data_IF_993245677668
#
_entry.id   IF_993245677668
#
_cell.length_a   1.000
_cell.length_b   1.000
_cell.length_c   1.000
_cell.angle_alpha   90.00
_cell.angle_beta   90.00
_cell.angle_gamma   90.00
#
_symmetry.space_group_name_H-M   'P 1'
#
loop_
_entity.id
_entity.type
_entity.pdbx_description
1 polymer ?
#
# COMPACT_ATOMS: atom_id res chain seq x y z
N UNK A 1 -7.47 27.78 30.03
CA UNK A 1 -8.46 26.54 29.51
C UNK A 1 -8.14 26.01 28.07
N UNK A 2 -7.83 27.28 27.48
CA UNK A 2 -7.89 27.11 25.94
C UNK A 2 -6.72 25.63 25.53
N UNK A 3 -5.39 26.22 25.88
CA UNK A 3 -4.28 25.19 25.42
C UNK A 3 -4.47 23.83 25.85
N UNK A 4 -5.67 23.40 26.59
CA UNK A 4 -5.57 22.33 26.93
C UNK A 4 -6.68 21.25 26.06
N UNK A 5 -7.56 22.29 25.78
CA UNK A 5 -8.97 21.93 24.28
C UNK A 5 -8.08 21.63 23.03
N UNK A 6 -7.03 22.47 22.90
CA UNK A 6 -6.81 22.17 21.50
C UNK A 6 -5.50 21.11 21.39
N UNK A 7 -5.09 20.56 22.51
CA UNK A 7 -3.97 19.42 22.89
C UNK A 7 -5.45 18.37 22.47
N UNK A 8 -6.35 18.40 23.24
CA UNK A 8 -7.14 16.92 23.02
C UNK A 8 -8.09 17.06 21.93
N UNK A 9 -8.00 17.74 20.94
CA UNK A 9 -9.05 18.11 19.82
C UNK A 9 -7.95 17.70 18.46
N UNK A 10 -6.51 18.07 18.86
CA UNK A 10 -5.41 17.59 17.99
C UNK A 10 -5.22 15.56 18.18
N UNK A 11 -5.07 15.32 19.51
CA UNK A 11 -4.80 13.89 20.01
C UNK A 11 -6.33 13.27 19.08
N UNK A 12 -7.37 13.64 18.96
CA UNK A 12 -8.56 12.71 18.54
C UNK A 12 -8.52 12.93 17.14
N UNK A 13 -8.03 13.58 16.25
CA UNK A 13 -7.74 13.90 15.07
C UNK A 13 -6.28 13.21 14.46
N UNK A 14 -5.54 12.78 15.47
CA UNK A 14 -4.60 11.66 14.82
C UNK A 14 -4.90 10.34 15.61
N UNK A 15 -5.93 10.28 16.37
CA UNK A 15 -5.99 8.70 16.79
C UNK A 15 -7.11 8.16 15.51
N UNK A 16 -7.97 9.44 15.09
CA UNK A 16 -8.59 9.03 14.04
C UNK A 16 -7.98 8.83 12.36
N UNK A 17 -6.68 9.27 12.54
CA UNK A 17 -6.18 8.99 11.34
C UNK A 17 -5.92 8.00 11.38
N UNK A 18 -5.04 7.25 12.61
CA UNK A 18 -3.87 6.07 12.64
C UNK A 18 -5.71 4.96 12.47
N UNK A 19 -7.01 5.23 13.01
CA UNK A 19 -7.88 4.20 12.54
C UNK A 19 -8.41 3.68 11.18
N UNK A 20 -8.27 5.12 10.58
CA UNK A 20 -8.62 5.49 8.93
C UNK A 20 -7.33 3.99 8.02
N UNK A 21 -6.40 4.48 8.66
CA UNK A 21 -4.86 3.75 8.19
C UNK A 21 -5.68 2.53 8.06
N UNK A 22 -5.42 1.70 9.58
CA UNK A 22 -5.24 0.39 10.13
C UNK A 22 -6.45 -0.02 9.05
N UNK A 23 -7.77 0.69 9.05
CA UNK A 23 -8.62 0.01 7.88
C UNK A 23 -8.36 -0.12 6.64
N UNK A 24 -7.82 1.07 6.01
CA UNK A 24 -7.39 1.12 4.60
C UNK A 24 -6.04 -0.72 4.23
N UNK A 25 -5.40 -0.68 5.18
CA UNK A 25 -4.67 -1.64 5.26
C UNK A 25 -4.72 -3.06 5.28
N UNK A 26 -6.34 -3.52 6.14
CA UNK A 26 -6.91 -4.50 6.29
C UNK A 26 -7.82 -4.77 4.84
N UNK A 27 -8.23 -3.88 4.40
CA UNK A 27 -9.42 -3.88 2.88
C UNK A 27 -7.62 -4.17 1.99
N UNK A 28 -6.76 -3.41 1.80
CA UNK A 28 -5.72 -3.91 1.14
C UNK A 28 -5.33 -5.77 1.19
N UNK A 29 -5.14 -6.42 2.45
CA UNK A 29 -5.39 -7.94 2.12
C UNK A 29 -6.22 -8.56 1.98
N UNK A 30 -7.14 -7.95 1.89
CA UNK A 30 -8.49 -8.82 1.58
C UNK A 30 -8.92 -8.73 -0.12
N UNK A 31 -8.16 -7.86 -0.33
CA UNK A 31 -7.57 -8.04 -2.32
C UNK A 31 -6.87 -9.10 -2.61
N UNK A 32 -5.66 -9.53 -1.70
CA UNK A 32 -5.05 -10.75 -2.28
C UNK A 32 -5.43 -11.88 -2.74
N UNK A 33 -5.34 -12.56 -4.00
CA UNK A 33 -5.30 -13.85 -4.13
C UNK A 33 -4.85 -14.94 -4.07
N UNK A 34 -5.49 -16.03 -4.39
CA UNK A 34 -4.45 -17.11 -3.86
C UNK A 34 -3.70 -17.48 -4.28
N UNK A 35 -3.42 -16.50 -5.97
CA UNK A 35 -2.15 -17.37 -6.50
C UNK A 35 -1.10 -15.77 -5.57
N UNK A 36 -1.34 -15.10 -5.13
CA UNK A 36 -0.32 -14.37 -4.14
C UNK A 36 -0.88 -12.22 -5.24
N UNK A 37 -1.28 -12.24 -6.07
CA UNK A 37 -1.26 -11.10 -6.85
C UNK A 37 -1.96 -10.65 -6.29
N UNK A 38 -2.41 -9.24 -6.00
CA UNK A 38 -3.24 -8.13 -5.59
C UNK A 38 -4.40 -7.83 -7.03
N UNK A 39 -5.07 -7.48 -6.61
CA UNK A 39 -6.52 -7.04 -7.82
C UNK A 39 -7.11 -5.97 -6.95
N UNK A 40 -7.74 -4.76 -7.69
CA UNK A 40 -8.49 -3.62 -7.11
C UNK A 40 -8.45 -2.82 -6.32
N UNK A 41 -6.78 -2.86 -6.45
CA UNK A 41 -6.16 -2.10 -5.82
C UNK A 41 -6.29 -0.27 -5.69
N UNK A 42 -6.56 -0.43 -6.87
CA UNK A 42 -7.10 1.00 -7.82
C UNK A 42 -8.41 1.45 -7.37
N UNK A 43 -9.59 0.41 -6.78
CA UNK A 43 -10.57 1.11 -6.06
C UNK A 43 -10.37 1.61 -4.98
N UNK A 44 -9.56 1.26 -3.51
CA UNK A 44 -8.84 1.52 -2.65
C UNK A 44 -7.88 2.93 -2.79
N UNK A 45 -7.06 3.18 -3.42
CA UNK A 45 -5.80 3.83 -3.84
C UNK A 45 -6.24 4.23 -4.95
N UNK A 46 -6.87 5.48 -5.59
CA UNK A 46 -6.94 5.95 -6.80
C UNK A 46 -5.29 6.92 -7.18
N UNK A 47 -4.98 7.13 -6.55
CA UNK A 47 -3.34 7.63 -6.92
C UNK A 47 -2.81 6.54 -7.99
N UNK A 48 -3.50 5.04 -8.18
CA UNK A 48 -2.76 4.19 -8.93
C UNK A 48 -3.03 4.29 -10.12
N UNK A 49 -4.41 4.77 -10.63
CA UNK A 49 -4.72 5.09 -11.83
C UNK A 49 -3.68 5.56 -12.87
N UNK A 50 -2.68 6.47 -12.54
CA UNK A 50 -1.62 7.30 -13.14
C UNK A 50 -0.76 6.26 -13.97
N UNK A 51 -1.04 4.51 -13.32
CA UNK A 51 -1.00 3.85 -14.57
C UNK A 51 -1.05 2.71 -15.09
N UNK A 52 -2.62 3.64 -14.94
CA UNK A 52 -3.68 2.47 -16.42
C UNK A 52 -3.49 2.73 -17.31
N UNK A 53 -3.36 3.75 -18.20
CA UNK A 53 -2.86 3.55 -19.61
C UNK A 53 -1.62 3.00 -20.09
N UNK A 54 -0.66 2.67 -19.15
CA UNK A 54 0.61 2.23 -19.35
C UNK A 54 0.36 0.47 -20.25
N UNK A 55 1.74 0.37 -21.15
CA UNK A 55 1.80 -0.95 -21.41
C UNK A 55 1.80 -1.77 -20.49
N UNK A 56 2.15 -1.93 -19.43
CA UNK A 56 2.13 -2.90 -18.27
C UNK A 56 1.03 -3.58 -17.61
N UNK A 57 0.86 -4.89 -17.90
CA UNK A 57 0.30 -5.64 -16.82
C UNK A 57 -0.20 -4.81 -15.04
N UNK A 58 -1.97 -4.26 -15.31
CA UNK A 58 -2.13 -3.74 -14.23
C UNK A 58 -2.48 -4.61 -12.59
N UNK A 59 -2.29 -5.61 -12.78
CA UNK A 59 -2.04 -6.80 -11.84
C UNK A 59 -0.83 -6.59 -11.45
N UNK A 60 0.63 -6.45 -12.56
CA UNK A 60 1.60 -6.41 -11.60
C UNK A 60 1.86 -5.07 -10.94
N UNK A 61 1.66 -4.24 -11.90
CA UNK A 61 1.59 -2.59 -11.26
C UNK A 61 1.04 -2.51 -9.68
N UNK A 62 -0.30 -3.02 -10.04
CA UNK A 62 -0.82 -3.15 -8.21
C UNK A 62 -0.16 -4.03 -7.12
N UNK A 63 0.11 -5.19 -7.80
CA UNK A 63 0.94 -6.24 -6.56
C UNK A 63 2.12 -5.65 -6.09
N UNK A 64 3.13 -5.18 -7.32
CA UNK A 64 4.10 -4.67 -7.06
C UNK A 64 4.29 -3.04 -6.22
N UNK A 65 3.43 -2.57 -6.35
CA UNK A 65 3.13 -1.18 -5.37
C UNK A 65 2.64 -2.08 -4.05
N UNK A 66 1.56 -3.01 -3.52
CA UNK A 66 1.46 -3.27 -2.25
C UNK A 66 2.42 -3.80 -1.56
N UNK A 67 3.25 -4.52 -2.27
CA UNK A 67 4.48 -5.23 -1.62
C UNK A 67 5.38 -3.35 -1.95
N UNK A 68 5.63 -3.07 -2.13
CA UNK A 68 6.49 -1.68 -1.55
C UNK A 68 5.28 -1.05 -0.60
N UNK A 69 4.33 -0.29 -0.60
CA UNK A 69 3.42 -0.27 0.58
C UNK A 69 4.07 -1.10 2.03
N UNK A 70 3.73 -1.75 1.90
CA UNK A 70 3.66 -3.10 3.25
C UNK A 70 5.03 -2.91 3.62
N UNK A 71 5.90 -3.31 2.74
CA UNK A 71 7.27 -2.87 3.09
C UNK A 71 7.90 -1.32 3.73
N UNK A 72 7.38 -0.71 3.57
CA UNK A 72 7.73 0.50 3.81
C UNK A 72 6.71 1.11 5.15
N UNK A 73 5.03 -0.20 5.35
CA UNK A 73 4.53 0.78 6.69
C UNK A 73 4.90 -0.44 7.79
N UNK A 74 5.56 -1.95 7.45
CA UNK A 74 5.54 -2.34 8.86
C UNK A 74 7.59 -2.80 8.67
N UNK A 75 8.17 -1.89 8.87
CA UNK A 75 9.38 -2.01 9.03
C UNK A 75 10.10 -3.09 9.68
N UNK A 76 9.16 -3.00 10.73
CA UNK A 76 8.89 -3.95 12.22
C UNK A 76 8.20 -5.13 12.58
N UNK A 77 7.84 -5.91 11.53
CA UNK A 77 7.94 -7.43 11.69
C UNK A 77 6.74 -7.60 12.27
N UNK A 78 4.81 -7.53 11.79
CA UNK A 78 4.28 -8.62 11.85
C UNK A 78 4.09 -9.74 10.77
N UNK A 79 4.64 -10.95 11.28
CA UNK A 79 4.47 -11.64 10.65
C UNK A 79 3.48 -12.31 9.71
N UNK A 80 1.80 -11.79 9.59
CA UNK A 80 1.27 -11.60 8.44
C UNK A 80 1.57 -10.81 7.50
N UNK A 81 1.97 -9.60 7.32
CA UNK A 81 2.60 -8.77 6.28
C UNK A 81 3.39 -9.77 5.90
N UNK A 82 4.48 -10.02 6.46
CA UNK A 82 5.78 -10.75 5.34
C UNK A 82 5.40 -12.01 4.72
N UNK A 83 4.18 -12.61 5.27
CA UNK A 83 3.69 -14.00 4.19
C UNK A 83 3.04 -13.85 2.97
N UNK A 84 2.07 -12.24 3.50
CA UNK A 84 1.45 -11.78 2.54
C UNK A 84 2.99 -11.10 1.49
N UNK A 85 3.57 -10.84 1.44
CA UNK A 85 4.32 -9.98 0.68
C UNK A 85 5.42 -11.02 0.34
N UNK A 86 5.89 -11.84 0.65
CA UNK A 86 6.81 -12.85 -0.04
C UNK A 86 5.94 -14.21 -0.70
N UNK A 87 4.31 -14.04 -0.62
CA UNK A 87 4.16 -14.90 -1.68
C UNK A 87 3.55 -13.81 -3.13
N UNK A 88 3.65 -12.27 -2.78
CA UNK A 88 3.35 -11.70 -3.69
C UNK A 88 4.79 -11.33 -4.88
N UNK A 89 5.30 -11.07 -4.02
CA UNK A 89 6.42 -11.25 -4.55
C UNK A 89 7.20 -12.61 -5.62
N UNK A 90 7.12 -13.99 -5.11
CA UNK A 90 7.00 -15.36 -5.78
C UNK A 90 5.80 -15.14 -6.66
N UNK A 91 5.11 -14.67 -6.73
CA UNK A 91 4.44 -14.22 -8.18
C UNK A 91 4.63 -13.29 -8.87
N UNK A 92 5.38 -11.89 -8.76
CA UNK A 92 6.02 -11.65 -9.23
C UNK A 92 7.27 -12.10 -10.30
N UNK A 93 8.18 -12.62 -9.85
CA UNK A 93 9.25 -13.54 -10.04
C UNK A 93 8.61 -14.12 -11.22
N UNK A 94 7.53 -14.79 -11.54
CA UNK A 94 6.67 -15.30 -12.49
C UNK A 94 6.35 -14.13 -13.79
N UNK A 95 6.67 -13.33 -13.55
CA UNK A 95 6.46 -11.84 -14.64
C UNK A 95 7.52 -11.49 -15.12
N UNK A 96 6.91 -10.46 -16.24
CA UNK A 96 7.52 -9.52 -16.84
C UNK A 96 8.27 -8.44 -15.76
N UNK A 97 9.49 -8.43 -15.61
CA UNK A 97 9.91 -7.24 -14.73
C UNK A 97 9.34 -6.21 -15.24
N UNK A 98 9.13 -5.07 -14.16
CA UNK A 98 8.67 -3.71 -14.27
C UNK A 98 10.06 -3.32 -14.68
N UNK A 99 10.21 -1.85 -15.59
CA UNK A 99 11.62 -0.55 -15.84
C UNK A 99 11.78 -0.26 -14.83
N UNK A 100 12.98 0.65 -14.33
CA UNK A 100 13.17 1.02 -13.12
C UNK A 100 12.81 1.78 -12.58
N UNK A 101 12.41 3.05 -14.04
CA UNK A 101 11.81 4.51 -14.08
C UNK A 101 10.38 3.80 -12.88
N UNK A 102 9.82 2.94 -13.95
CA UNK A 102 8.38 2.62 -13.85
C UNK A 102 8.23 2.38 -11.65
N UNK A 103 9.04 1.22 -11.05
CA UNK A 103 9.49 0.86 -10.37
C UNK A 103 9.51 1.87 -9.15
N UNK A 104 10.47 2.96 -9.37
CA UNK A 104 10.62 4.26 -8.84
C UNK A 104 9.66 4.89 -8.49
N UNK A 105 8.76 5.30 -9.52
CA UNK A 105 7.94 6.08 -9.21
C UNK A 105 6.23 5.13 -8.18
N UNK A 106 6.32 3.92 -8.69
CA UNK A 106 5.41 3.76 -8.08
C UNK A 106 6.40 3.04 -6.40
N UNK A 107 7.38 3.22 -6.10
CA UNK A 107 7.78 3.41 -4.72
C UNK A 107 7.35 4.61 -4.22
N UNK A 108 7.78 5.56 -4.88
CA UNK A 108 7.35 7.56 -4.66
C UNK A 108 6.20 7.70 -4.53
N UNK A 109 5.40 6.87 -4.66
CA UNK A 109 3.88 6.57 -4.58
C UNK A 109 3.75 6.10 -3.20
N UNK A 110 3.85 4.75 -2.78
CA UNK A 110 3.59 4.06 -1.83
C UNK A 110 4.22 4.95 -0.36
N UNK A 111 5.42 5.59 -0.99
CA UNK A 111 5.95 6.65 0.48
C UNK A 111 5.24 7.57 0.72
N UNK A 112 4.31 8.50 -0.19
CA UNK A 112 3.49 9.17 -0.10
C UNK A 112 2.26 8.76 0.39
N UNK A 113 1.84 7.80 0.32
CA UNK A 113 0.35 7.52 0.83
C UNK A 113 0.78 6.73 2.59
N UNK A 114 2.28 6.42 3.01
CA UNK A 114 1.95 6.42 4.25
C UNK A 114 2.54 7.28 5.13
N UNK A 115 2.74 8.47 4.23
CA UNK A 115 3.78 9.70 5.07
C UNK A 115 2.04 10.98 5.19
N UNK A 116 1.34 10.36 4.38
CA UNK A 116 -0.71 11.20 4.15
C UNK A 116 -0.48 11.00 5.43
#
# INVERSE_FOLDING_TARGET
>A
MKKRRDREYHRKIVQQQENIKECLFEKIVKCQKAAGKFVGIDTLIKEIDKFKNTQFDQTVVQTFFVVQLLKEKFVENKIEWKLLVKKAEKWLETKQPLPEEIKAQIMSLAKSIILK
#
